data_IF_358614574663
#
_entry.id   IF_358614574663
#
_cell.length_a   1.000
_cell.length_b   1.000
_cell.length_c   1.000
_cell.angle_alpha   90.00
_cell.angle_beta   90.00
_cell.angle_gamma   90.00
#
_symmetry.space_group_name_H-M   'P 1'
#
loop_
_entity.id
_entity.type
_entity.pdbx_description
1 polymer ?
#
# COMPACT_ATOMS: atom_id res chain seq x y z
N UNK A 1 2.30 -1.61 17.40
CA UNK A 1 1.22 -2.43 16.88
C UNK A 1 0.87 -2.06 15.83
N UNK A 2 -0.02 -2.83 14.66
CA UNK A 2 -0.09 -2.58 13.67
C UNK A 2 -1.77 -2.67 13.95
N UNK A 3 -3.01 -1.42 13.19
CA UNK A 3 -4.37 -2.09 13.15
C UNK A 3 -4.60 -3.28 11.91
N UNK A 4 -3.58 -2.74 10.82
CA UNK A 4 -4.13 -3.53 9.35
C UNK A 4 -3.45 -5.21 9.69
N UNK A 5 -2.71 -5.50 10.52
CA UNK A 5 -1.91 -6.86 10.57
C UNK A 5 -2.91 -7.70 9.90
N UNK A 6 -3.93 -8.26 10.43
CA UNK A 6 -4.67 -9.09 10.28
C UNK A 6 -5.09 -9.54 8.81
N UNK A 7 -4.98 -8.32 8.19
CA UNK A 7 -4.84 -8.13 6.24
C UNK A 7 -3.24 -8.27 5.87
N UNK A 8 -2.81 -8.57 6.28
CA UNK A 8 -1.25 -8.53 5.69
C UNK A 8 -0.70 -9.68 5.85
N UNK A 9 -0.17 -9.98 4.63
CA UNK A 9 0.77 -11.20 3.99
C UNK A 9 2.05 -11.04 5.18
N UNK A 10 2.48 -10.04 5.66
CA UNK A 10 3.86 -9.46 6.07
C UNK A 10 3.79 -8.42 6.97
N UNK A 11 3.88 -9.06 8.27
CA UNK A 11 4.11 -7.66 9.42
C UNK A 11 5.23 -6.88 9.14
N UNK A 12 4.82 -5.45 9.92
CA UNK A 12 6.18 -4.63 9.21
C UNK A 12 7.53 -4.60 9.57
N UNK A 13 7.50 -5.30 11.10
CA UNK A 13 8.99 -5.82 11.21
C UNK A 13 9.65 -6.86 9.78
N UNK A 14 8.65 -7.74 9.77
CA UNK A 14 9.24 -8.82 8.58
C UNK A 14 9.64 -7.50 7.72
N UNK A 15 8.74 -7.06 6.90
CA UNK A 15 8.99 -5.91 5.96
C UNK A 15 10.71 -5.42 6.04
N UNK A 16 10.61 -4.54 7.17
CA UNK A 16 12.35 -4.19 7.13
C UNK A 16 13.15 -5.08 7.65
N UNK A 17 12.99 -6.28 8.28
CA UNK A 17 13.60 -7.23 7.81
C UNK A 17 14.21 -7.68 6.54
N UNK A 18 13.21 -7.99 5.44
CA UNK A 18 13.52 -8.30 3.99
C UNK A 18 14.50 -7.01 3.54
N UNK A 19 13.81 -5.84 3.47
CA UNK A 19 14.50 -4.87 3.05
C UNK A 19 16.36 -4.57 3.73
N UNK A 20 16.13 -5.17 4.74
CA UNK A 20 17.64 -5.21 5.20
C UNK A 20 18.21 -6.11 4.40
N UNK A 21 17.80 -7.35 3.85
CA UNK A 21 18.43 -9.08 3.57
C UNK A 21 18.48 -8.00 1.67
N UNK A 22 17.98 -7.11 1.29
CA UNK A 22 18.02 -6.82 -0.07
C UNK A 22 16.76 -7.62 -0.89
N UNK A 23 16.00 -7.94 -0.38
CA UNK A 23 14.60 -9.48 -0.82
C UNK A 23 13.25 -7.97 -1.17
N UNK A 24 13.60 -7.11 -2.03
CA UNK A 24 12.70 -6.02 -2.32
C UNK A 24 11.50 -7.07 -2.86
N UNK A 25 12.01 -7.89 -4.28
CA UNK A 25 10.95 -8.27 -5.22
C UNK A 25 9.68 -9.19 -4.42
N UNK A 26 10.14 -9.97 -3.40
CA UNK A 26 9.56 -10.69 -2.49
C UNK A 26 8.27 -9.97 -1.76
N UNK A 27 8.97 -8.66 -1.40
CA UNK A 27 7.99 -7.81 -0.39
C UNK A 27 6.61 -7.36 -1.76
N UNK A 28 7.31 -6.45 -2.73
CA UNK A 28 6.46 -6.77 -4.09
C UNK A 28 5.48 -7.29 -4.35
N UNK A 29 5.47 -8.75 -4.50
CA UNK A 29 4.61 -9.69 -4.46
C UNK A 29 3.62 -9.89 -3.63
N UNK A 30 3.44 -9.39 -2.38
CA UNK A 30 2.42 -9.53 -1.38
C UNK A 30 1.79 -8.18 -1.29
N UNK A 31 0.62 -8.52 -0.67
CA UNK A 31 -0.93 -7.29 -0.51
C UNK A 31 0.04 -6.45 0.70
N UNK A 32 0.92 -6.71 1.21
CA UNK A 32 1.28 -6.51 2.52
C UNK A 32 1.74 -4.66 2.36
N UNK A 33 1.80 -4.09 1.08
CA UNK A 33 1.99 -2.40 1.32
C UNK A 33 0.70 -1.52 0.55
N UNK A 34 -0.12 -2.50 0.11
CA UNK A 34 -1.86 -1.89 -0.17
C UNK A 34 -2.78 -2.17 1.27
N UNK A 35 -2.33 -2.87 2.03
CA UNK A 35 -2.99 -3.30 3.59
C UNK A 35 -2.67 -2.57 4.27
N UNK A 36 -1.80 -1.73 4.25
CA UNK A 36 -1.65 -0.51 5.20
C UNK A 36 -2.76 0.72 4.77
N UNK A 37 -2.75 1.03 6.11
CA UNK A 37 -3.98 2.05 6.15
C UNK A 37 -3.40 3.71 6.36
N UNK A 38 -1.79 3.85 6.38
CA UNK A 38 -0.62 4.79 6.63
C UNK A 38 -1.58 5.76 7.92
N UNK A 39 -2.28 4.89 8.66
CA UNK A 39 -2.43 5.17 10.50
C UNK A 39 -1.65 5.91 11.33
N UNK A 40 0.23 5.75 10.72
CA UNK A 40 1.54 6.56 11.36
C UNK A 40 1.69 5.83 12.75
N UNK A 41 0.93 4.81 13.00
CA UNK A 41 1.20 4.60 14.64
C UNK A 41 2.16 3.95 14.62
N UNK A 42 2.60 3.08 13.57
CA UNK A 42 4.22 1.94 13.28
C UNK A 42 5.30 3.36 13.86
N UNK A 43 5.66 4.45 12.88
CA UNK A 43 6.18 5.40 12.89
C UNK A 43 6.16 6.50 14.23
N UNK A 44 5.24 6.60 14.51
CA UNK A 44 5.00 7.27 16.04
C UNK A 44 5.42 6.66 17.32
N UNK A 45 5.20 5.08 17.15
CA UNK A 45 5.70 4.51 18.32
C UNK A 45 7.24 3.67 17.90
N UNK A 46 8.12 4.06 16.60
CA UNK A 46 9.12 3.09 16.58
C UNK A 46 10.29 3.87 17.40
N UNK A 47 11.12 2.57 18.00
CA UNK A 47 12.30 3.73 19.36
C UNK A 47 13.26 3.22 18.22
N UNK A 48 13.80 3.18 17.34
CA UNK A 48 14.28 2.90 16.19
C UNK A 48 14.32 4.55 15.41
N UNK A 49 13.86 5.61 15.18
CA UNK A 49 12.86 6.49 14.81
C UNK A 49 12.89 6.31 13.55
N UNK A 50 12.28 5.15 13.04
CA UNK A 50 12.06 4.77 12.01
C UNK A 50 10.84 5.00 10.92
N UNK A 51 10.42 6.12 10.56
CA UNK A 51 9.30 5.80 9.40
C UNK A 51 8.87 5.16 8.86
N UNK A 52 8.04 3.88 9.25
CA UNK A 52 7.69 2.74 8.86
C UNK A 52 6.77 2.73 7.95
N UNK A 53 5.91 4.02 8.21
CA UNK A 53 4.48 4.56 7.23
C UNK A 53 4.94 4.36 6.03
N UNK A 54 6.22 5.45 5.95
CA UNK A 54 6.77 5.85 4.78
C UNK A 54 7.33 4.96 3.80
N UNK A 55 8.33 4.22 4.13
CA UNK A 55 8.63 2.75 4.24
C UNK A 55 7.77 1.97 3.55
N UNK A 56 6.42 1.76 3.68
CA UNK A 56 5.01 1.43 3.47
C UNK A 56 4.76 2.04 1.95
N UNK A 57 4.64 2.92 1.86
CA UNK A 57 3.99 4.24 1.09
C UNK A 57 5.14 3.70 -0.40
N UNK A 58 6.80 3.65 0.19
CA UNK A 58 7.71 3.87 -1.12
C UNK A 58 7.49 2.50 -1.51
N UNK A 59 6.87 1.51 -0.70
CA UNK A 59 6.68 -0.26 -1.16
C UNK A 59 5.84 0.19 -2.29
N UNK A 60 4.68 0.55 -1.89
CA UNK A 60 3.66 0.85 -2.71
C UNK A 60 3.81 1.04 -4.23
N UNK A 61 4.50 2.90 -3.77
CA UNK A 61 4.80 3.35 -4.86
C UNK A 61 5.66 2.97 -6.01
N UNK A 62 6.83 1.94 -5.46
CA UNK A 62 7.66 0.67 -6.61
C UNK A 62 7.04 0.22 -7.13
N UNK A 63 5.57 -0.88 -6.33
CA UNK A 63 4.70 -1.52 -6.98
C UNK A 63 3.74 -1.56 -8.20
N UNK A 64 2.53 0.12 -8.03
CA UNK A 64 2.73 0.55 -9.29
C UNK A 64 3.01 1.04 -10.39
N UNK A 65 4.66 1.95 -10.06
CA UNK A 65 5.59 2.29 -10.97
C UNK A 65 5.76 1.21 -11.86
N UNK A 66 6.00 0.12 -11.23
CA UNK A 66 6.28 -1.31 -12.24
C UNK A 66 5.07 -1.90 -13.16
N UNK A 67 4.44 -0.54 -13.69
CA UNK A 67 3.20 -0.85 -14.48
C UNK A 67 2.16 -2.06 -13.81
N UNK A 68 2.36 -2.44 -12.66
CA UNK A 68 1.14 -3.12 -12.37
C UNK A 68 -0.08 -1.70 -10.90
N UNK A 69 -0.64 -0.76 -11.89
CA UNK A 69 -2.02 0.10 -11.78
C UNK A 69 -3.22 -1.26 -11.60
N UNK A 70 -4.36 -1.52 -9.86
CA UNK A 70 -4.46 -2.10 -10.20
C UNK A 70 -5.92 -1.80 -10.79
N UNK A 71 -5.91 -0.34 -11.06
CA UNK A 71 -7.55 -0.08 -10.98
C UNK A 71 -7.20 0.83 -12.66
N UNK A 72 -8.33 0.52 -13.68
CA UNK A 72 -7.92 1.37 -14.84
C UNK A 72 -9.85 1.63 -15.00
N UNK A 73 -9.79 3.14 -15.38
CA UNK A 73 -11.29 3.77 -15.94
C UNK A 73 -11.94 3.10 -16.85
N UNK A 74 -10.99 2.38 -17.88
CA UNK A 74 -12.03 1.83 -18.57
C UNK A 74 -12.32 0.72 -18.62
N UNK A 75 -12.10 -0.27 -17.35
CA UNK A 75 -12.64 -1.37 -17.48
C UNK A 75 -14.27 -1.05 -16.47
N UNK A 76 -14.71 0.73 -16.45
CA UNK A 76 -15.72 0.44 -15.50
C UNK A 76 -16.64 1.04 -16.40
N UNK A 77 -18.00 0.25 -16.84
CA UNK A 77 -19.29 0.78 -17.73
C UNK A 77 -19.70 2.19 -17.25
N UNK A 78 -20.10 3.46 -18.18
CA UNK A 78 -19.86 4.36 -18.26
C UNK A 78 -21.46 4.29 -16.95
N UNK A 79 -22.59 3.56 -17.05
CA UNK A 79 -23.57 3.85 -15.98
C UNK A 79 -23.32 3.02 -14.46
N UNK A 80 -21.85 2.76 -14.58
CA UNK A 80 -21.38 2.37 -13.50
C UNK A 80 -20.97 4.36 -12.62
N UNK A 81 -20.24 4.10 -13.33
CA UNK A 81 -19.58 6.05 -12.95
C UNK A 81 -19.83 6.79 -12.59
N UNK A 82 -21.46 6.73 -13.21
CA UNK A 82 -22.41 8.05 -12.84
C UNK A 82 -22.94 7.59 -11.44
N UNK A 83 -23.17 6.49 -11.01
CA UNK A 83 -23.16 5.61 -9.25
C UNK A 83 -22.38 5.97 -8.64
N UNK A 84 -21.21 6.07 -9.02
CA UNK A 84 -19.96 6.31 -8.01
C UNK A 84 -19.37 7.41 -7.39
N UNK A 85 -19.77 7.41 -5.77
CA UNK A 85 -19.35 8.88 -5.18
C UNK A 85 -17.71 9.23 -5.90
N UNK A 86 -17.55 10.45 -5.74
CA UNK A 86 -16.49 11.04 -5.92
C UNK A 86 -15.01 10.68 -5.08
N UNK A 87 -15.46 11.08 -3.92
CA UNK A 87 -14.75 10.01 -3.01
C UNK A 87 -14.07 8.74 -3.36
N UNK A 88 -15.08 7.77 -3.65
CA UNK A 88 -14.50 6.40 -4.12
C UNK A 88 -13.66 6.61 -5.25
N UNK A 89 -13.66 7.39 -6.30
CA UNK A 89 -12.65 7.54 -7.70
C UNK A 89 -11.37 8.31 -6.76
N UNK A 90 -11.37 9.30 -6.07
CA UNK A 90 -10.34 10.13 -5.31
C UNK A 90 -9.28 9.25 -4.66
N UNK A 91 -10.17 8.28 -3.78
CA UNK A 91 -9.43 7.22 -3.02
C UNK A 91 -8.60 5.71 -3.51
N UNK A 92 -9.55 5.62 -4.50
CA UNK A 92 -9.12 4.66 -5.63
C UNK A 92 -7.83 4.50 -6.43
N UNK A 93 -8.06 6.18 -6.49
CA UNK A 93 -6.86 6.56 -7.87
C UNK A 93 -5.60 6.77 -6.90
N UNK A 94 -5.89 7.48 -5.39
CA UNK A 94 -4.25 7.46 -4.92
C UNK A 94 -4.03 6.19 -4.67
N UNK A 95 -4.62 5.09 -4.25
CA UNK A 95 -3.96 4.28 -3.57
C UNK A 95 -3.78 2.87 -4.65
N UNK A 96 -4.44 3.10 -5.44
CA UNK A 96 -4.20 1.50 -6.87
C UNK A 96 -3.88 1.89 -8.13
N UNK A 97 -3.58 3.53 -8.12
CA UNK A 97 -2.62 3.90 -9.40
C UNK A 97 -1.73 5.16 -9.42
N UNK A 98 -0.59 4.90 -10.42
CA UNK A 98 0.80 5.36 -10.28
C UNK A 98 0.05 6.81 -11.09
#
# INVERSE_FOLDING_TARGET
GCPSAPFMDLLPNQVLRLLQLGKVERILETNTPFACCSCFVCSQRCPKGIDVAAVMESLRQLSLRAKKDDFKLKDIKPEELEKIPPILLVGTFRKLTS
#
